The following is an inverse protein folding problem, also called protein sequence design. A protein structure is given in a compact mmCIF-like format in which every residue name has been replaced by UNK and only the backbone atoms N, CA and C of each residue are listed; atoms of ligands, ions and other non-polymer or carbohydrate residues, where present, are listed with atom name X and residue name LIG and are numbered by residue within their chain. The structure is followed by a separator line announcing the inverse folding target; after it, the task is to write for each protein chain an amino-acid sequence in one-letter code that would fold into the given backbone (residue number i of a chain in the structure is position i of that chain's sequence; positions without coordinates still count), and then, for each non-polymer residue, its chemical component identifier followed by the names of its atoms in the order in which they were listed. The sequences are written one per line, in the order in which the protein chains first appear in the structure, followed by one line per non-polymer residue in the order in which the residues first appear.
data_IF_342908672007
#
_entry.id   IF_342908672007
#
_cell.length_a   1.000
_cell.length_b   1.000
_cell.length_c   1.000
_cell.angle_alpha   90.00
_cell.angle_beta   90.00
_cell.angle_gamma   90.00
#
_symmetry.space_group_name_H-M   'P 1'
#
loop_
_entity.id
_entity.type
_entity.pdbx_description
1 polymer ?
#
# COMPACT_ATOMS: atom_id res chain seq x y z
N UNK A 1 -4.79 -6.63 0.57
CA UNK A 1 -4.40 -7.82 2.04
C UNK A 1 -5.48 -8.95 1.36
N UNK A 2 -6.07 -9.46 0.90
CA UNK A 2 -6.19 -10.53 1.35
C UNK A 2 -5.21 -11.83 0.66
N UNK A 3 -4.62 -11.21 -0.71
CA UNK A 3 -3.78 -12.09 -1.24
C UNK A 3 -2.16 -11.88 -0.65
N UNK A 4 -2.05 -10.52 -0.78
CA UNK A 4 0.04 -10.46 -0.44
C UNK A 4 -0.38 -10.18 1.07
N UNK A 5 -1.19 -10.39 1.90
CA UNK A 5 -1.51 -9.57 3.23
C UNK A 5 -0.52 -8.18 3.75
N UNK A 6 -0.82 -7.30 2.44
CA UNK A 6 -0.21 -6.19 2.62
C UNK A 6 -1.30 -5.26 2.88
N UNK A 7 -1.43 -4.11 3.76
CA UNK A 7 -2.61 -3.34 3.75
C UNK A 7 -2.49 -1.95 3.07
N UNK A 8 -3.30 -1.23 2.43
CA UNK A 8 -2.66 -0.06 1.67
C UNK A 8 -3.96 0.57 1.01
N UNK A 9 -3.85 1.61 1.12
CA UNK A 9 -5.35 3.06 0.92
C UNK A 9 -5.04 3.07 -1.36
N UNK A 10 -5.75 3.01 -1.78
CA UNK A 10 -5.64 3.71 -3.10
C UNK A 10 -5.64 4.93 -3.49
N UNK A 11 -4.50 5.88 -4.06
CA UNK A 11 -4.72 7.04 -3.93
C UNK A 11 -5.63 7.99 -4.77
N UNK A 12 -6.46 7.39 -5.72
CA UNK A 12 -8.22 7.97 -6.23
C UNK A 12 -8.76 8.02 -5.42
N UNK A 13 -8.94 7.53 -3.81
CA UNK A 13 -10.49 7.91 -3.20
C UNK A 13 -10.12 9.20 -2.93
N UNK A 14 -8.23 10.05 -2.42
CA UNK A 14 -8.41 11.45 -2.37
C UNK A 14 -8.75 12.21 -3.43
N UNK A 15 -9.16 11.90 -4.75
CA UNK A 15 -9.49 12.61 -5.79
C UNK A 15 -11.02 12.63 -6.07
N UNK A 16 -11.71 13.97 -6.76
CA UNK A 16 -12.77 13.61 -7.27
C UNK A 16 -12.92 13.28 -8.16
N UNK A 17 -12.04 13.68 -9.30
CA UNK A 17 -11.84 13.12 -10.39
C UNK A 17 -10.64 12.57 -10.52
N UNK A 18 -10.30 11.12 -10.34
CA UNK A 18 -8.75 11.06 -10.77
C UNK A 18 -8.49 10.70 -11.96
N UNK A 19 -6.93 10.64 -12.64
CA UNK A 19 -6.97 10.89 -13.79
C UNK A 19 -7.18 9.28 -14.39
N UNK A 20 -6.95 9.23 -15.57
CA UNK A 20 -7.64 8.07 -16.11
C UNK A 20 -6.12 6.79 -15.94
N UNK A 21 -6.56 5.90 -15.66
CA UNK A 21 -5.52 4.68 -15.41
C UNK A 21 -3.73 4.97 -14.49
N UNK A 22 -4.39 5.71 -13.65
CA UNK A 22 -3.67 5.96 -12.46
C UNK A 22 -3.35 4.71 -11.60
N UNK A 23 -2.47 4.32 -11.22
CA UNK A 23 -2.28 3.07 -10.33
C UNK A 23 -1.08 2.93 -8.95
N UNK A 24 -1.85 4.41 -8.25
CA UNK A 24 -0.99 4.51 -7.11
C UNK A 24 -1.53 4.17 -6.20
N UNK A 25 -0.47 3.42 -4.57
CA UNK A 25 -1.32 3.32 -3.46
C UNK A 25 -0.63 4.22 -2.20
N UNK A 26 -1.08 4.21 -1.00
CA UNK A 26 -0.94 5.01 -0.32
C UNK A 26 -0.50 3.83 0.85
N UNK A 27 1.04 3.58 1.07
CA UNK A 27 1.48 3.13 2.77
C UNK A 27 1.91 4.16 3.72
N UNK A 28 1.80 3.89 5.09
CA UNK A 28 1.90 4.41 6.16
C UNK A 28 3.04 3.74 6.61
N UNK A 29 4.21 4.49 7.13
CA UNK A 29 5.40 4.12 7.66
C UNK A 29 5.63 4.12 9.25
N UNK A 30 4.60 4.94 9.68
CA UNK A 30 4.10 5.34 11.29
C UNK A 30 4.18 4.02 12.44
N UNK A 31 4.83 2.86 12.06
CA UNK A 31 4.57 1.93 12.59
C UNK A 31 5.90 1.26 13.29
N UNK A 32 5.65 -0.16 14.17
CA UNK A 32 6.76 -0.57 14.86
C UNK A 32 7.94 -1.20 13.66
N UNK A 33 9.03 -1.08 13.94
CA UNK A 33 10.34 -1.69 13.00
C UNK A 33 9.92 -3.22 12.33
N UNK A 34 9.23 -3.94 13.39
CA UNK A 34 9.25 -5.24 13.02
C UNK A 34 8.19 -5.41 11.55
N UNK A 35 6.94 -4.48 11.99
CA UNK A 35 5.84 -4.77 11.09
C UNK A 35 6.40 -3.98 9.99
N UNK A 36 7.47 -3.14 9.75
CA UNK A 36 8.11 -2.21 8.46
C UNK A 36 8.73 -3.63 7.67
N UNK A 37 9.49 -4.66 8.96
CA UNK A 37 10.09 -5.52 8.24
C UNK A 37 9.22 -6.65 7.29
N UNK A 38 8.40 -6.94 8.35
CA UNK A 38 7.78 -7.83 7.47
C UNK A 38 6.65 -7.16 6.40
N UNK A 39 6.37 -6.09 6.71
CA UNK A 39 5.73 -5.56 4.96
C UNK A 39 6.71 -5.75 3.76
N UNK A 40 7.92 -4.92 4.52
CA UNK A 40 8.94 -5.28 3.09
C UNK A 40 9.15 -6.71 2.45
N UNK A 41 9.19 -7.89 3.73
CA UNK A 41 9.59 -8.65 3.11
C UNK A 41 8.43 -9.66 2.24
N UNK A 42 7.35 -9.18 2.73
CA UNK A 42 6.45 -10.11 1.68
C UNK A 42 5.98 -9.21 0.11
N UNK A 43 6.34 -7.55 0.41
CA UNK A 43 6.60 -6.70 -0.78
C UNK A 43 7.32 -7.11 -1.73
N UNK A 44 8.38 -7.64 -0.98
CA UNK A 44 9.62 -7.96 -2.33
C UNK A 44 9.67 -9.59 -2.83
N UNK A 45 8.61 -10.34 -2.17
CA UNK A 45 8.04 -11.89 -3.00
C UNK A 45 6.90 -11.27 -4.15
N UNK A 46 6.37 -10.01 -4.35
CA UNK A 46 5.55 -10.00 -5.35
C UNK A 46 5.99 -9.79 -6.57
#
# INVERSE_FOLDING_TARGET
TREHGVASIPISVFYQSPPPGQRLIRLCFAKQEDTLRLAAEKLCAI
#
